data_IF_444147770420
#
_entry.id   IF_444147770420
#
_cell.length_a   1.000
_cell.length_b   1.000
_cell.length_c   1.000
_cell.angle_alpha   90.00
_cell.angle_beta   90.00
_cell.angle_gamma   90.00
#
_symmetry.space_group_name_H-M   'P 1'
#
loop_
_entity.id
_entity.type
_entity.pdbx_description
1 polymer ?
#
# COMPACT_ATOMS: atom_id res chain seq x y z
N UNK A 1 10.43 25.52 -0.96
CA UNK A 1 10.07 26.42 -1.91
C UNK A 1 9.21 26.07 -3.16
N UNK A 2 9.09 27.23 -4.01
CA UNK A 2 8.13 26.81 -4.96
C UNK A 2 8.21 25.86 -6.11
N UNK A 3 9.63 25.57 -6.23
CA UNK A 3 10.02 24.33 -7.41
C UNK A 3 9.90 23.16 -6.86
N UNK A 4 9.55 23.12 -5.53
CA UNK A 4 9.50 21.42 -4.86
C UNK A 4 8.13 21.12 -4.63
N UNK A 5 7.31 21.44 -5.57
CA UNK A 5 5.84 21.17 -6.09
C UNK A 5 6.27 20.11 -7.01
N UNK A 6 7.09 20.23 -7.84
CA UNK A 6 7.54 19.31 -9.18
C UNK A 6 8.25 18.43 -8.86
N UNK A 7 9.13 18.62 -7.72
CA UNK A 7 9.48 16.61 -7.43
C UNK A 7 8.53 15.77 -5.94
N UNK A 8 7.73 16.82 -5.12
CA UNK A 8 7.00 16.34 -4.39
C UNK A 8 5.76 17.10 -4.20
N UNK A 9 4.64 16.76 -4.88
CA UNK A 9 3.51 16.97 -4.77
C UNK A 9 2.33 16.51 -5.82
N UNK A 10 1.11 16.69 -6.00
CA UNK A 10 0.19 15.79 -6.43
C UNK A 10 0.38 15.99 -7.96
N UNK A 11 1.13 16.32 -8.29
CA UNK A 11 1.63 16.56 -10.12
C UNK A 11 3.19 16.38 -10.31
N UNK A 12 3.86 15.85 -9.22
CA UNK A 12 4.85 15.97 -9.19
C UNK A 12 5.82 14.89 -10.72
N UNK A 13 6.89 15.06 -10.83
CA UNK A 13 7.62 14.44 -11.91
C UNK A 13 7.79 12.63 -11.69
N UNK A 14 7.99 12.62 -10.19
CA UNK A 14 7.99 11.18 -9.82
C UNK A 14 7.13 10.30 -10.25
N UNK A 15 5.68 10.97 -9.90
CA UNK A 15 4.16 10.28 -10.46
C UNK A 15 4.31 9.54 -11.33
N UNK A 16 5.25 10.91 -12.24
CA UNK A 16 4.19 10.26 -14.15
C UNK A 16 5.81 9.64 -14.34
N UNK A 17 6.98 9.52 -13.75
CA UNK A 17 8.23 8.51 -14.27
C UNK A 17 7.35 6.80 -13.79
N UNK A 18 7.34 7.04 -12.42
CA UNK A 18 7.04 5.50 -11.78
C UNK A 18 5.57 4.82 -12.08
N UNK A 19 4.91 5.65 -12.84
CA UNK A 19 3.52 5.16 -13.38
C UNK A 19 3.84 4.44 -14.36
N UNK A 20 4.48 5.32 -15.52
CA UNK A 20 4.31 4.41 -16.53
C UNK A 20 5.90 3.50 -17.14
N UNK A 21 6.78 3.48 -15.69
CA UNK A 21 8.15 2.78 -15.85
C UNK A 21 7.63 1.17 -15.43
N UNK A 22 6.93 1.38 -13.73
CA UNK A 22 6.02 0.06 -13.61
C UNK A 22 5.13 -0.43 -14.60
N UNK A 23 4.15 -0.10 -15.14
CA UNK A 23 3.43 -0.44 -16.03
C UNK A 23 4.14 -1.26 -17.46
N UNK A 24 5.13 -0.37 -17.50
CA UNK A 24 6.32 -1.57 -18.37
C UNK A 24 6.78 -2.40 -18.15
N UNK A 25 7.24 -2.30 -16.52
CA UNK A 25 8.16 -3.58 -16.44
C UNK A 25 7.56 -4.47 -15.91
N UNK A 26 6.17 -4.40 -15.28
CA UNK A 26 5.17 -5.42 -14.71
C UNK A 26 4.11 -6.05 -16.29
N UNK A 27 4.29 -5.32 -17.52
CA UNK A 27 3.29 -5.51 -18.32
C UNK A 27 1.63 -5.29 -18.26
N UNK A 28 1.47 -4.57 -17.18
CA UNK A 28 0.49 -3.93 -16.77
C UNK A 28 -0.15 -2.69 -17.35
N UNK A 29 -0.68 -2.75 -18.67
CA UNK A 29 -1.20 -1.97 -19.86
C UNK A 29 -1.60 -0.71 -18.97
N UNK A 30 -2.25 -0.21 -17.92
CA UNK A 30 -3.15 0.44 -17.30
C UNK A 30 -2.15 1.65 -16.25
N UNK A 31 -1.07 1.62 -16.42
CA UNK A 31 -0.24 2.75 -16.39
C UNK A 31 0.27 3.53 -17.19
N UNK A 32 -0.42 3.49 -18.00
CA UNK A 32 0.28 4.46 -19.82
C UNK A 32 -1.10 5.28 -20.20
N UNK A 33 0.00 7.26 -19.41
CA UNK A 33 -0.19 8.13 -19.34
C UNK A 33 0.35 8.85 -20.21
N UNK A 34 -0.22 9.95 -20.60
CA UNK A 34 0.12 10.83 -21.87
C UNK A 34 0.71 11.96 -20.53
N UNK A 35 2.24 11.67 -20.01
CA UNK A 35 2.99 12.35 -19.62
C UNK A 35 3.11 13.73 -20.48
N UNK A 36 3.92 13.50 -21.71
CA UNK A 36 4.22 14.82 -22.25
C UNK A 36 3.12 15.53 -22.67
N UNK A 37 1.95 15.30 -22.13
CA UNK A 37 0.53 16.31 -22.52
C UNK A 37 0.68 16.81 -21.08
N UNK A 38 1.26 16.18 -19.73
CA UNK A 38 0.76 16.55 -18.45
C UNK A 38 1.91 17.71 -18.80
N UNK A 39 3.48 17.30 -18.95
CA UNK A 39 4.56 18.34 -18.67
C UNK A 39 4.17 19.64 -19.49
N UNK A 40 3.94 19.59 -20.52
CA UNK A 40 3.13 20.88 -21.23
C UNK A 40 2.06 21.72 -20.93
N UNK A 41 1.54 21.19 -20.41
CA UNK A 41 0.53 21.66 -19.40
C UNK A 41 0.50 22.15 -18.18
N UNK A 42 1.55 21.74 -17.48
CA UNK A 42 2.13 22.22 -16.23
C UNK A 42 2.50 23.55 -16.36
N UNK A 43 2.09 24.64 -15.41
CA UNK A 43 2.48 26.06 -15.18
C UNK A 43 2.28 26.25 -13.82
N UNK A 44 2.51 27.67 -13.35
CA UNK A 44 2.16 28.37 -11.80
C UNK A 44 1.77 29.32 -12.62
N UNK A 45 0.69 29.56 -11.39
CA UNK A 45 -0.20 30.65 -10.87
C UNK A 45 -0.58 30.57 -9.25
N UNK A 46 -0.03 31.76 -9.25
CA UNK A 46 -0.15 32.70 -7.43
C UNK A 46 0.90 31.82 -6.68
N UNK A 47 1.74 30.99 -7.28
CA UNK A 47 2.84 30.15 -6.74
C UNK A 47 2.35 29.03 -6.46
N UNK A 48 1.69 28.45 -6.90
CA UNK A 48 1.36 26.93 -7.24
C UNK A 48 1.65 26.05 -8.60
N UNK A 49 1.69 25.12 -8.40
CA UNK A 49 1.75 24.04 -9.54
C UNK A 49 0.24 23.71 -9.66
N UNK A 50 -0.06 24.46 -11.14
CA UNK A 50 -1.41 24.00 -11.50
C UNK A 50 -1.15 23.11 -13.21
N UNK A 51 -2.28 22.23 -13.43
CA UNK A 51 -2.26 22.08 -14.72
C UNK A 51 -3.10 23.31 -15.23
N UNK A 52 -3.17 23.62 -16.87
CA UNK A 52 -3.19 24.93 -17.18
C UNK A 52 -5.11 24.65 -18.21
N UNK A 53 -5.51 25.36 -18.38
CA UNK A 53 -6.96 25.29 -18.65
C UNK A 53 -7.38 24.48 -19.67
N UNK A 54 -8.41 23.35 -20.02
CA UNK A 54 -8.28 22.19 -21.48
C UNK A 54 -7.83 21.23 -20.85
N UNK A 55 -7.09 21.12 -19.80
CA UNK A 55 -6.25 19.97 -19.62
C UNK A 55 -7.15 19.13 -18.36
N UNK A 56 -7.84 19.35 -17.59
CA UNK A 56 -8.74 18.16 -16.72
C UNK A 56 -8.78 16.99 -17.50
N UNK A 57 -9.25 16.51 -19.10
CA UNK A 57 -9.02 15.06 -18.97
C UNK A 57 -7.67 14.88 -19.06
N UNK A 58 -6.98 15.20 -18.98
CA UNK A 58 -5.33 15.32 -19.14
C UNK A 58 -4.72 14.48 -17.36
N UNK A 59 -5.90 15.87 -16.76
CA UNK A 59 -5.47 15.26 -14.75
C UNK A 59 -6.61 13.83 -14.29
N UNK A 60 -7.34 13.93 -15.43
CA UNK A 60 -8.31 12.30 -14.91
C UNK A 60 -7.68 11.51 -15.63
N UNK A 61 -7.29 11.51 -17.08
CA UNK A 61 -6.21 10.27 -16.69
C UNK A 61 -5.20 9.55 -16.30
N UNK A 62 -4.65 10.60 -15.52
CA UNK A 62 -3.60 10.14 -14.67
C UNK A 62 -3.76 9.58 -13.96
N UNK A 63 -4.79 10.06 -12.68
CA UNK A 63 -6.17 9.84 -11.42
C UNK A 63 -6.36 8.12 -12.06
N UNK A 64 -6.88 7.82 -13.15
CA UNK A 64 -7.04 6.44 -13.71
C UNK A 64 -6.40 5.66 -13.74
N UNK A 65 -4.85 6.12 -14.28
CA UNK A 65 -4.42 5.01 -15.03
C UNK A 65 -3.62 4.63 -13.24
N UNK A 66 -3.17 5.69 -12.17
CA UNK A 66 -2.75 5.62 -11.19
C UNK A 66 -4.15 4.50 -9.99
N UNK A 67 -5.18 4.80 -10.39
CA UNK A 67 -6.14 3.72 -9.55
C UNK A 67 -6.09 2.90 -10.05
N UNK A 68 -6.05 2.22 -11.09
CA UNK A 68 -5.98 0.61 -11.52
C UNK A 68 -4.65 0.30 -11.55
N UNK A 69 -3.27 0.93 -11.48
CA UNK A 69 -1.79 0.61 -11.11
C UNK A 69 -2.10 0.07 -9.49
N UNK A 70 -2.45 1.21 -8.82
CA UNK A 70 -3.17 0.51 -7.44
C UNK A 70 -3.80 -0.58 -6.85
N UNK A 71 -4.86 -0.27 -8.01
CA UNK A 71 -5.79 -1.77 -7.69
C UNK A 71 -4.74 -3.50 -8.25
N UNK A 72 -4.33 -3.23 -9.09
CA UNK A 72 -3.48 -4.31 -10.20
C UNK A 72 -1.93 -4.79 -9.68
N UNK A 73 -0.99 -3.50 -9.20
CA UNK A 73 0.45 -3.85 -8.63
C UNK A 73 0.54 -3.43 -7.37
N UNK A 74 0.16 -2.42 -6.57
CA UNK A 74 0.86 -1.84 -6.10
C UNK A 74 -0.28 -2.34 -4.55
N UNK A 75 -1.49 -3.05 -4.66
CA UNK A 75 -2.33 -3.21 -3.64
C UNK A 75 -2.37 -5.28 -3.67
N UNK A 76 -1.96 -5.48 -4.63
CA UNK A 76 -2.08 -7.03 -5.19
C UNK A 76 -1.82 -7.63 -3.87
N UNK A 77 -2.62 -9.12 -3.45
CA UNK A 77 -2.30 -9.49 -2.23
C UNK A 77 -1.03 -10.05 -2.11
N UNK A 78 -0.35 -10.90 -2.92
CA UNK A 78 0.84 -11.08 -3.10
C UNK A 78 1.93 -10.68 -2.63
N UNK A 79 2.20 -9.23 -2.98
CA UNK A 79 2.69 -7.90 -3.17
C UNK A 79 2.33 -7.52 -1.76
N UNK A 80 1.58 -7.70 -1.43
CA UNK A 80 1.35 -7.04 -0.19
C UNK A 80 1.88 -8.11 1.09
N UNK A 81 1.74 -9.46 0.95
CA UNK A 81 2.03 -10.29 2.10
C UNK A 81 3.64 -10.48 1.94
N UNK A 82 4.41 -10.29 1.15
CA UNK A 82 5.86 -10.53 0.89
C UNK A 82 6.74 -8.99 1.25
N UNK A 83 5.48 -7.73 1.22
CA UNK A 83 5.83 -6.63 2.04
C UNK A 83 5.87 -6.56 3.46
N UNK A 84 4.88 -6.90 3.77
CA UNK A 84 4.38 -7.34 5.36
C UNK A 84 5.42 -8.23 5.89
N UNK A 85 5.67 -9.16 4.90
CA UNK A 85 6.37 -9.94 5.62
C UNK A 85 7.87 -9.72 5.77
N UNK A 86 8.32 -8.90 4.70
CA UNK A 86 9.65 -8.20 4.49
C UNK A 86 10.15 -6.93 6.19
N UNK A 87 8.79 -6.38 5.20
CA UNK A 87 8.67 -5.58 6.94
C UNK A 87 8.67 -6.32 8.82
N UNK A 88 8.06 -6.99 8.44
CA UNK A 88 7.86 -7.30 10.05
C UNK A 88 9.22 -8.21 10.27
N UNK A 89 10.46 -8.59 9.17
CA UNK A 89 11.44 -9.00 9.51
C UNK A 89 12.81 -7.86 9.98
N UNK A 90 12.40 -6.94 8.73
CA UNK A 90 13.38 -5.90 9.00
C UNK A 90 13.22 -4.78 10.51
N UNK A 91 11.97 -5.21 11.61
CA UNK A 91 11.76 -4.48 12.17
C UNK A 91 12.50 -5.57 13.22
N UNK A 92 12.35 -6.67 13.52
CA UNK A 92 12.93 -7.72 14.41
C UNK A 92 14.41 -7.69 14.45
N UNK A 93 14.96 -7.37 12.85
CA UNK A 93 16.68 -7.20 12.96
C UNK A 93 17.01 -5.84 13.52
N UNK A 94 16.39 -4.56 13.21
CA UNK A 94 16.45 -3.59 14.24
C UNK A 94 16.24 -3.62 15.75
N UNK A 95 14.98 -4.42 16.13
CA UNK A 95 14.77 -4.64 17.24
C UNK A 95 16.15 -5.49 18.29
N UNK A 96 16.35 -6.04 17.91
CA UNK A 96 17.50 -7.35 17.93
C UNK A 96 18.98 -6.67 18.14
N UNK A 97 18.91 -4.91 17.70
CA UNK A 97 20.46 -4.14 17.33
C UNK A 97 20.95 -5.38 16.74
N UNK A 98 21.08 -6.38 15.90
CA UNK A 98 22.01 -6.91 15.03
C UNK A 98 22.41 -5.82 13.90
N UNK A 99 21.76 -4.96 13.54
CA UNK A 99 22.04 -3.55 12.70
C UNK A 99 21.70 -2.15 13.45
N UNK A 100 22.74 -1.06 13.46
CA UNK A 100 22.31 -0.26 13.63
C UNK A 100 21.24 0.73 12.83
N UNK A 101 20.49 1.37 13.40
CA UNK A 101 19.39 2.40 12.11
C UNK A 101 20.35 3.04 11.02
N UNK A 102 21.22 3.43 11.39
CA UNK A 102 21.63 4.04 10.01
C UNK A 102 22.55 3.46 8.98
N UNK A 103 22.88 2.20 9.49
CA UNK A 103 23.39 1.39 8.60
C UNK A 103 22.39 0.49 7.67
N UNK A 104 21.30 0.53 8.73
CA UNK A 104 19.93 -0.24 7.84
C UNK A 104 19.34 0.64 7.06
N UNK A 105 19.72 2.06 6.96
CA UNK A 105 18.84 3.21 5.78
C UNK A 105 20.15 3.06 5.18
N UNK A 106 20.98 2.48 4.65
CA UNK A 106 22.24 2.53 3.45
C UNK A 106 22.16 0.69 2.92
N UNK A 107 21.60 -0.08 3.56
CA UNK A 107 21.40 -1.18 3.44
C UNK A 107 20.77 -1.41 1.70
N UNK A 108 21.34 -2.33 0.65
CA UNK A 108 20.48 -2.58 -0.20
C UNK A 108 20.35 -4.18 -0.29
N UNK A 109 19.30 -4.30 -1.05
CA UNK A 109 18.38 -5.06 -0.95
C UNK A 109 19.02 -6.47 -0.78
N UNK A 110 19.89 -7.01 -1.50
CA UNK A 110 20.93 -7.94 -1.36
C UNK A 110 21.67 -7.96 0.12
N UNK A 111 22.29 -7.05 0.56
CA UNK A 111 22.73 -6.88 2.21
C UNK A 111 21.72 -6.95 3.13
N UNK A 112 20.63 -6.31 2.98
CA UNK A 112 19.33 -6.68 3.86
C UNK A 112 19.07 -7.85 3.88
N UNK A 113 18.82 -9.11 2.40
CA UNK A 113 18.92 -10.23 2.68
C UNK A 113 19.88 -10.97 3.20
N UNK A 114 20.84 -10.73 2.80
CA UNK A 114 21.96 -11.44 4.02
C UNK A 114 22.00 -11.19 5.46
N UNK A 115 21.52 -9.99 5.83
CA UNK A 115 21.82 -9.65 7.10
C UNK A 115 20.61 -10.23 7.40
N UNK A 116 19.18 -10.23 6.88
CA UNK A 116 17.76 -11.39 7.82
C UNK A 116 18.12 -12.69 7.52
N UNK A 117 18.80 -13.36 6.75
CA UNK A 117 19.12 -14.72 6.51
C UNK A 117 20.19 -15.18 7.45
N UNK A 118 21.18 -14.08 7.64
CA UNK A 118 22.26 -14.86 9.10
C UNK A 118 21.95 -14.10 10.61
N UNK A 119 20.65 -14.13 10.45
CA UNK A 119 20.11 -13.48 11.86
C UNK A 119 19.01 -14.73 11.95
N UNK A 120 19.06 -15.10 13.39
CA UNK A 120 17.84 -16.53 13.79
C UNK A 120 16.23 -15.78 13.88
N UNK A 121 16.21 -14.59 14.54
CA UNK A 121 14.91 -14.23 14.57
C UNK A 121 14.41 -13.94 13.29
N UNK A 122 15.13 -14.06 11.88
CA UNK A 122 14.44 -13.47 10.70
C UNK A 122 14.56 -14.49 9.69
N UNK A 123 15.52 -15.70 9.92
CA UNK A 123 15.78 -16.18 8.79
C UNK A 123 14.39 -17.38 8.06
N UNK A 124 14.09 -17.83 8.57
CA UNK A 124 12.97 -18.22 7.56
C UNK A 124 12.03 -17.85 7.07
N UNK A 125 11.86 -15.93 7.33
CA UNK A 125 10.96 -15.48 6.70
C UNK A 125 11.95 -14.73 5.12
N UNK A 126 13.42 -14.33 5.33
CA UNK A 126 14.47 -14.51 4.68
C UNK A 126 14.79 -15.90 3.84
N UNK A 127 14.38 -16.86 4.02
CA UNK A 127 14.11 -18.31 3.32
C UNK A 127 12.92 -17.91 2.69
N UNK A 128 11.56 -17.89 3.28
CA UNK A 128 10.33 -17.92 2.83
C UNK A 128 10.06 -17.15 1.50
N UNK A 129 11.01 -15.59 1.70
CA UNK A 129 10.73 -14.60 0.39
C UNK A 129 11.69 -14.61 -0.15
N UNK A 130 12.64 -15.37 -0.25
CA UNK A 130 13.60 -15.85 -1.40
C UNK A 130 13.32 -17.60 -2.62
N UNK A 131 13.03 -18.06 -1.47
CA UNK A 131 12.08 -19.21 -2.25
C UNK A 131 10.51 -19.05 -2.61
N UNK A 132 10.22 -18.06 -2.23
CA UNK A 132 8.23 -17.74 -2.74
C UNK A 132 7.77 -18.43 -2.09
N UNK A 133 8.02 -18.87 -0.90
CA UNK A 133 6.96 -19.82 0.27
C UNK A 133 6.35 -18.67 1.35
N UNK A 134 5.63 -18.00 0.50
CA UNK A 134 5.11 -16.62 1.10
C UNK A 134 4.02 -17.40 2.12
N UNK A 135 3.92 -16.42 3.52
CA UNK A 135 2.38 -16.60 4.37
C UNK A 135 1.07 -16.85 3.41
N UNK A 136 0.32 -17.43 3.25
CA UNK A 136 -1.63 -17.44 2.95
C UNK A 136 -1.99 -16.47 4.04
N UNK A 137 -3.50 -16.20 3.12
CA UNK A 137 -4.37 -15.30 3.66
C UNK A 137 -5.32 -16.39 4.49
N UNK A 138 -5.13 -16.21 5.92
CA UNK A 138 -6.23 -16.98 7.00
C UNK A 138 -7.08 -16.08 7.19
N UNK A 139 -7.07 -14.68 6.47
CA UNK A 139 -8.03 -13.34 6.82
C UNK A 139 -8.24 -12.32 5.76
N UNK A 140 -9.54 -12.36 4.85
CA UNK A 140 -8.99 -11.78 3.55
C UNK A 140 -10.73 -10.38 3.78
N UNK A 141 -10.53 -9.78 4.70
CA UNK A 141 -12.20 -8.91 5.06
C UNK A 141 -12.32 -8.14 3.99
N UNK A 142 -13.77 -7.54 3.47
CA UNK A 142 -13.89 -5.90 2.61
C UNK A 142 -13.88 -5.32 4.20
N UNK A 143 -14.12 -3.61 3.61
CA UNK A 143 -14.13 -2.57 4.56
C UNK A 143 -15.64 -2.70 5.66
N UNK A 144 -16.73 -3.41 5.15
CA UNK A 144 -17.89 -4.25 5.83
C UNK A 144 -17.27 -4.16 6.89
N UNK A 145 -16.58 -5.62 6.92
CA UNK A 145 -16.68 -6.58 7.94
C UNK A 145 -15.55 -6.40 8.81
N UNK A 146 -15.07 -5.48 9.01
CA UNK A 146 -13.60 -4.87 9.74
C UNK A 146 -14.33 -3.85 10.86
N UNK A 147 -14.20 -4.21 11.58
CA UNK A 147 -14.65 -3.30 12.95
C UNK A 147 -14.00 -1.97 13.14
N UNK A 148 -14.63 -0.84 13.63
CA UNK A 148 -14.15 0.65 13.19
C UNK A 148 -12.64 0.54 14.05
N UNK A 149 -12.19 0.51 15.43
CA UNK A 149 -11.72 -0.09 16.01
C UNK A 149 -10.13 -0.48 15.39
N UNK A 150 -9.77 -1.65 14.37
CA UNK A 150 -9.40 -2.30 14.08
C UNK A 150 -8.71 -1.65 12.79
N UNK A 151 -10.01 -0.53 11.79
CA UNK A 151 -9.66 0.06 10.76
C UNK A 151 -8.56 1.43 11.60
N UNK A 152 -9.37 1.63 12.59
CA UNK A 152 -8.42 3.16 13.24
C UNK A 152 -7.47 2.92 13.76
N UNK A 153 -6.79 1.74 14.07
CA UNK A 153 -6.08 0.86 14.98
C UNK A 153 -4.24 1.25 14.05
N UNK A 154 -3.50 1.87 15.23
CA UNK A 154 -2.13 2.59 14.84
C UNK A 154 -1.20 1.26 14.67
N UNK A 155 0.02 1.47 14.10
CA UNK A 155 0.96 0.56 14.20
C UNK A 155 1.21 -0.02 15.53
N UNK A 156 1.24 0.50 16.75
CA UNK A 156 1.29 -0.41 17.82
C UNK A 156 0.05 -1.43 17.98
N UNK A 157 -0.65 -0.91 18.05
CA UNK A 157 -2.62 -1.56 18.24
C UNK A 157 -2.39 -2.90 16.66
N UNK A 158 -1.78 -2.69 16.17
CA UNK A 158 -1.99 -3.54 14.95
C UNK A 158 -0.56 -4.74 15.59
N UNK A 159 0.27 -4.31 15.97
CA UNK A 159 0.83 -5.45 16.77
C UNK A 159 0.73 -6.36 17.91
N UNK A 160 -0.05 -5.38 18.93
CA UNK A 160 -0.91 -6.16 19.57
C UNK A 160 -1.79 -7.23 18.93
N UNK A 161 -2.51 -6.58 17.76
CA UNK A 161 -3.22 -7.67 16.94
C UNK A 161 -2.50 -8.87 16.65
N UNK A 162 -1.30 -8.44 16.24
CA UNK A 162 -0.31 -10.31 16.04
C UNK A 162 -0.30 -10.65 17.32
N UNK A 163 -0.10 -10.55 18.28
CA UNK A 163 0.45 -10.75 19.23
C UNK A 163 -0.99 -11.74 20.10
N UNK A 164 -2.10 -11.46 20.19
CA UNK A 164 -3.20 -11.41 20.30
C UNK A 164 -3.99 -12.93 19.80
N UNK A 165 -3.70 -13.15 18.38
CA UNK A 165 -3.64 -13.59 17.00
C UNK A 165 -3.28 -15.04 17.62
N UNK A 166 -1.83 -14.80 17.67
CA UNK A 166 -0.82 -15.82 17.58
C UNK A 166 -0.97 -16.55 18.43
N UNK A 167 -1.50 -15.82 20.27
CA UNK A 167 -1.76 -16.54 20.96
C UNK A 167 -3.11 -17.28 21.17
N UNK A 168 -3.68 -17.02 20.98
CA UNK A 168 -4.87 -17.40 20.68
C UNK A 168 -5.11 -18.44 19.64
N UNK A 169 -4.20 -18.60 18.51
CA UNK A 169 -3.78 -19.63 17.78
C UNK A 169 -3.29 -20.78 18.26
N UNK A 170 -2.58 -20.69 19.66
CA UNK A 170 -1.79 -21.69 19.95
C UNK A 170 -0.02 -21.02 19.37
N UNK A 171 0.36 -20.69 18.45
CA UNK A 171 1.00 -20.09 17.72
C UNK A 171 2.18 -19.39 18.28
N UNK A 172 3.77 -19.57 17.96
CA UNK A 172 5.04 -18.48 18.50
C UNK A 172 4.10 -17.52 18.03
N UNK A 173 4.54 -16.60 18.77
CA UNK A 173 4.86 -14.96 18.59
C UNK A 173 5.58 -14.91 17.30
N UNK A 174 5.30 -14.23 16.43
CA UNK A 174 5.89 -13.81 14.71
C UNK A 174 5.18 -15.02 13.82
N UNK A 175 4.43 -16.04 13.98
CA UNK A 175 4.01 -16.32 12.85
C UNK A 175 2.50 -15.96 12.29
N UNK A 176 1.89 -14.68 12.91
CA UNK A 176 0.88 -14.22 12.41
C UNK A 176 1.57 -12.52 12.11
N UNK A 177 0.96 -12.25 11.16
CA UNK A 177 1.29 -11.11 10.24
C UNK A 177 -0.03 -10.36 9.74
N UNK A 178 -0.52 -9.23 10.34
CA UNK A 178 -1.44 -8.64 10.36
C UNK A 178 -1.57 -6.97 9.43
N UNK A 179 -1.93 -6.84 8.23
CA UNK A 179 -2.32 -6.08 7.19
C UNK A 179 -3.37 -5.02 7.49
N UNK A 180 -3.47 -4.24 8.41
CA UNK A 180 -3.91 -2.87 8.21
C UNK A 180 -3.93 -1.89 7.12
N UNK A 181 -4.29 -1.80 5.76
CA UNK A 181 -4.44 -0.62 5.35
C UNK A 181 -4.61 0.91 5.69
N UNK A 182 -5.34 1.10 6.37
CA UNK A 182 -6.19 2.22 7.01
C UNK A 182 -7.37 2.53 6.33
N UNK A 183 -7.57 3.92 6.75
CA UNK A 183 -8.73 4.59 5.84
C UNK A 183 -8.57 4.79 4.27
N UNK A 184 -8.56 4.45 3.48
CA UNK A 184 -8.94 4.50 2.19
C UNK A 184 -8.59 6.44 1.74
N UNK A 185 -7.41 6.45 1.25
CA UNK A 185 -7.11 8.35 1.00
C UNK A 185 -6.85 7.81 -0.62
N UNK A 186 -7.15 9.27 -0.67
CA UNK A 186 -6.49 9.74 -2.17
C UNK A 186 -6.28 10.80 -2.46
N UNK A 187 -4.93 11.31 -2.03
CA UNK A 187 -4.83 12.85 -1.58
C UNK A 187 -4.69 14.05 -3.17
N UNK A 188 -4.43 12.92 -4.24
CA UNK A 188 -4.40 13.50 -5.74
C UNK A 188 -5.47 13.84 -6.14
N UNK A 189 -7.11 13.68 -5.51
CA UNK A 189 -8.14 14.21 -5.59
C UNK A 189 -7.99 15.54 -5.58
N UNK A 190 -7.18 16.29 -5.04
CA UNK A 190 -7.05 17.81 -4.42
C UNK A 190 -5.78 18.32 -5.26
N UNK A 191 -5.96 17.15 -6.40
CA UNK A 191 -4.77 18.05 -7.79
C UNK A 191 -5.19 19.52 -8.35
N UNK A 192 -4.68 20.30 -8.57
CA UNK A 192 -4.95 21.57 -8.97
C UNK A 192 -5.04 21.84 -10.40
N UNK A 193 -6.11 22.36 -10.73
CA UNK A 193 -6.60 22.30 -12.60
C UNK A 193 -6.90 24.13 -12.74
N UNK A 194 -6.79 24.50 -13.40
CA UNK A 194 -7.20 25.91 -14.31
C UNK A 194 -8.56 25.94 -14.79
N UNK A 195 -9.64 26.22 -14.14
CA UNK A 195 -10.65 26.37 -15.53
C UNK A 195 -11.80 27.67 -15.05
N UNK A 196 -11.96 28.41 -16.67
CA UNK A 196 -12.73 29.60 -16.57
C UNK A 196 -12.04 30.52 -15.67
N UNK A 197 -10.25 30.55 -15.67
CA UNK A 197 -9.19 31.24 -15.16
C UNK A 197 -9.33 31.31 -13.55
N UNK A 198 -10.13 30.39 -12.98
CA UNK A 198 -10.12 30.02 -11.25
C UNK A 198 -9.29 29.07 -11.40
N UNK A 199 -8.38 29.00 -10.27
CA UNK A 199 -7.76 27.46 -9.77
C UNK A 199 -8.73 26.59 -8.46
N UNK A 200 -8.91 25.48 -9.41
CA UNK A 200 -9.47 24.75 -8.31
C UNK A 200 -8.72 23.25 -8.27
N UNK A 201 -9.56 22.16 -7.42
CA UNK A 201 -9.19 21.00 -6.96
C UNK A 201 -10.08 20.37 -7.86
N UNK A 202 -9.55 19.23 -8.27
CA UNK A 202 -9.90 18.03 -9.43
C UNK A 202 -11.43 17.49 -9.00
N UNK A 203 -11.32 17.22 -7.93
CA UNK A 203 -12.48 16.48 -6.88
C UNK A 203 -13.84 17.32 -7.26
N UNK A 204 -13.76 18.65 -7.22
CA UNK A 204 -14.57 19.65 -7.29
C UNK A 204 -14.98 19.21 -9.00
N UNK A 205 -14.31 18.88 -9.75
CA UNK A 205 -14.72 19.55 -11.23
C UNK A 205 -14.60 17.86 -12.06
N UNK A 206 -14.29 16.94 -11.44
CA UNK A 206 -14.95 15.78 -11.91
C UNK A 206 -15.73 14.65 -11.33
N UNK A 207 -16.83 13.78 -11.61
CA UNK A 207 -17.62 13.02 -10.83
C UNK A 207 -16.82 11.96 -10.88
N UNK A 208 -15.67 11.64 -11.96
CA UNK A 208 -14.99 10.48 -11.70
C UNK A 208 -13.84 10.13 -10.34
N UNK A 209 -13.51 11.49 -10.01
CA UNK A 209 -12.87 11.09 -8.80
C UNK A 209 -13.65 10.25 -7.58
N UNK A 210 -15.18 10.89 -7.36
CA UNK A 210 -16.15 10.26 -6.73
C UNK A 210 -16.10 8.68 -6.86
N UNK A 211 -16.31 8.38 -8.35
CA UNK A 211 -16.29 6.70 -8.34
C UNK A 211 -14.94 6.33 -8.33
N UNK A 212 -14.00 6.64 -8.35
CA UNK A 212 -12.62 6.29 -7.90
C UNK A 212 -12.39 5.88 -6.67
N UNK A 213 -13.03 7.20 -5.76
CA UNK A 213 -12.96 6.70 -4.04
C UNK A 213 -13.72 5.92 -3.79
N UNK A 214 -15.29 5.18 -4.45
CA UNK A 214 -16.28 4.06 -3.84
C UNK A 214 -15.10 2.93 -4.77
N UNK A 215 -14.77 2.76 -5.78
CA UNK A 215 -14.29 1.90 -5.82
C UNK A 215 -13.00 1.73 -5.18
N UNK A 216 -11.78 2.64 -4.79
CA UNK A 216 -11.03 1.99 -3.60
C UNK A 216 -11.69 1.60 -2.10
N UNK A 217 -12.80 1.96 -1.86
CA UNK A 217 -13.71 1.79 -0.97
C UNK A 217 -13.99 0.11 -1.02
N UNK A 218 -14.49 -0.26 -1.75
CA UNK A 218 -14.59 -1.61 -3.02
C UNK A 218 -13.61 -2.62 -2.89
N UNK A 219 -12.52 -2.18 -2.92
CA UNK A 219 -11.04 -2.98 -3.31
C UNK A 219 -10.59 -2.75 -2.42
N UNK A 220 -10.96 -2.01 -1.01
CA UNK A 220 -10.08 -2.20 0.37
C UNK A 220 -10.01 -4.01 0.79
N UNK A 221 -8.99 -3.86 1.14
CA UNK A 221 -8.96 -5.70 2.07
C UNK A 221 -8.06 -5.01 3.21
N UNK A 222 -8.50 -5.89 4.50
CA UNK A 222 -7.91 -6.34 5.62
C UNK A 222 -7.38 -7.55 5.57
N UNK A 223 -6.27 -7.81 5.69
CA UNK A 223 -5.03 -9.05 5.61
C UNK A 223 -4.33 -9.49 7.14
N UNK A 224 -5.15 -10.97 7.20
CA UNK A 224 -4.27 -11.54 8.38
C UNK A 224 -3.71 -13.08 7.78
N UNK A 225 -2.15 -13.04 7.90
CA UNK A 225 -1.13 -13.89 7.08
C UNK A 225 -0.74 -15.16 7.78
N UNK A 226 -0.52 -16.26 7.50
CA UNK A 226 0.25 -17.04 8.90
C UNK A 226 1.03 -17.97 7.44
N UNK A 227 1.26 -18.97 8.39
CA UNK A 227 1.90 -20.31 7.14
C UNK A 227 0.78 -20.99 6.96
N UNK A 228 1.04 -21.60 5.58
CA UNK A 228 -0.25 -22.17 4.71
C UNK A 228 -1.06 -23.47 5.77
N UNK A 229 -0.19 -24.53 6.58
CA UNK A 229 -0.80 -24.99 7.11
C UNK A 229 -1.33 -24.55 8.79
N UNK A 230 -1.77 -23.43 8.97
CA UNK A 230 -2.07 -22.52 9.97
C UNK A 230 -2.88 -21.53 10.04
N UNK A 231 -3.16 -21.60 8.68
CA UNK A 231 -4.36 -20.23 7.92
C UNK A 231 -5.75 -20.60 8.69
N UNK A 232 -6.17 -22.02 9.22
CA UNK A 232 -7.52 -22.16 9.71
C UNK A 232 -7.65 -21.65 10.86
N UNK A 233 -6.45 -22.21 11.84
CA UNK A 233 -6.79 -21.53 13.15
C UNK A 233 -6.15 -20.54 13.34
N UNK A 234 -5.87 -19.50 12.48
CA UNK A 234 -5.12 -18.18 12.43
C UNK A 234 -6.84 -17.36 12.16
N UNK A 235 -7.19 -17.77 11.17
CA UNK A 235 -8.33 -17.36 10.77
C UNK A 235 -9.52 -17.07 11.93
N UNK A 236 -9.35 -18.65 12.73
CA UNK A 236 -10.93 -18.41 13.92
C UNK A 236 -10.22 -17.52 14.91
N UNK A 237 -9.24 -17.52 15.19
CA UNK A 237 -8.04 -16.92 16.23
C UNK A 237 -8.72 -15.34 15.97
N UNK A 238 -8.15 -14.96 14.97
CA UNK A 238 -8.71 -13.42 14.61
C UNK A 238 -10.00 -13.11 14.47
N UNK A 239 -11.00 -13.83 14.00
CA UNK A 239 -12.67 -13.54 14.04
C UNK A 239 -12.58 -13.19 15.73
N UNK A 240 -12.28 -14.04 16.83
CA UNK A 240 -11.95 -13.99 18.28
C UNK A 240 -11.68 -12.52 18.46
N UNK A 241 -10.45 -12.71 17.89
CA UNK A 241 -9.60 -11.29 18.93
C UNK A 241 -10.29 -9.95 18.31
N UNK A 242 -10.39 -9.96 16.89
CA UNK A 242 -10.57 -8.73 16.30
C UNK A 242 -11.72 -8.44 16.28
N UNK A 243 -13.22 -9.35 16.11
CA UNK A 243 -14.68 -9.29 16.25
C UNK A 243 -15.08 -9.23 14.56
N UNK A 244 -14.33 -9.84 13.89
CA UNK A 244 -14.61 -9.65 12.30
C UNK A 244 -15.57 -10.54 12.51
N UNK A 245 -16.15 -9.60 10.83
CA UNK A 245 -17.69 -10.48 10.65
C UNK A 245 -17.85 -11.71 9.61
N UNK A 246 -17.65 -12.76 9.69
CA UNK A 246 -17.89 -13.87 9.52
C UNK A 246 -17.06 -13.99 7.93
N UNK A 247 -15.65 -14.25 8.24
CA UNK A 247 -14.83 -14.05 6.90
C UNK A 247 -14.71 -15.42 6.89
N UNK A 248 -14.77 -16.33 7.16
CA UNK A 248 -14.82 -17.91 6.86
C UNK A 248 -14.56 -18.32 5.46
N UNK A 249 -14.61 -17.80 4.22
CA UNK A 249 -14.55 -18.05 2.36
C UNK A 249 -13.00 -17.37 1.95
N UNK A 250 -12.12 -18.06 2.66
CA UNK A 250 -10.97 -17.86 1.49
C UNK A 250 -10.62 -18.49 0.70
N UNK A 251 -11.43 -19.42 -0.10
CA UNK A 251 -11.60 -20.01 -1.44
C UNK A 251 -11.72 -19.17 -3.11
N UNK A 252 -10.59 -18.29 -2.86
CA UNK A 252 -10.45 -17.92 -4.58
C UNK A 252 -8.97 -17.53 -4.57
#
# INVERSE_FOLDING_TARGET
GKLGQLVAGELDVDRMDYLVRDAHHTGVPYGTIDYGRLLRALTFRDGDLVLAEGNVATAESLLVGRALMNATVYRHHVSRIAGAMLDRAGERLLASAAIDPESFARTTDAELLGALREHDPTADTARRITERDLYKRAVWAERGDVPGSVVDADYAETREFERDIAEEAGLPDRSVVVDNPGHPTMPESSVRVVVNGDIRPLDQQSPLVEGMLESQRVQWRFGVYAPDDHTAEVAAAAERVLGLAGVGDTSE
#
